data_IF_015598204835
#
_entry.id   IF_015598204835
#
_cell.length_a   1.000
_cell.length_b   1.000
_cell.length_c   1.000
_cell.angle_alpha   90.00
_cell.angle_beta   90.00
_cell.angle_gamma   90.00
#
_symmetry.space_group_name_H-M   'P 1'
#
loop_
_entity.id
_entity.type
_entity.pdbx_description
1 polymer ?
#
# COMPACT_ATOMS: atom_id res chain seq x y z
N UNK A 1 13.50 5.71 -30.49
CA UNK A 1 13.07 6.92 -31.36
C UNK A 1 13.92 7.74 -32.17
N UNK A 2 15.38 7.92 -31.61
CA UNK A 2 16.53 9.02 -32.04
C UNK A 2 16.37 8.74 -33.67
N UNK A 3 16.79 6.94 -33.80
CA UNK A 3 17.64 6.50 -34.80
C UNK A 3 16.59 6.27 -35.86
N UNK A 4 14.98 6.02 -35.94
CA UNK A 4 14.12 5.77 -36.53
C UNK A 4 13.58 7.63 -37.13
N UNK A 5 13.57 8.16 -36.19
CA UNK A 5 13.40 9.85 -36.74
C UNK A 5 14.12 10.25 -37.86
N UNK A 6 15.07 9.62 -37.28
CA UNK A 6 16.49 10.42 -38.56
C UNK A 6 16.81 9.97 -40.07
N UNK A 7 16.69 8.40 -39.56
CA UNK A 7 16.10 7.62 -40.58
C UNK A 7 14.36 7.89 -41.81
N UNK A 8 13.79 7.97 -40.86
CA UNK A 8 12.04 7.78 -41.64
C UNK A 8 11.47 9.05 -41.35
N UNK A 9 11.68 10.90 -40.97
CA UNK A 9 10.92 11.22 -40.14
C UNK A 9 9.81 11.92 -40.50
N UNK A 10 9.22 11.14 -41.54
CA UNK A 10 7.38 11.36 -41.40
C UNK A 10 6.83 9.91 -40.89
N UNK A 11 7.53 9.21 -41.45
CA UNK A 11 7.26 7.66 -41.24
C UNK A 11 7.37 7.38 -39.53
N UNK A 12 7.71 7.60 -39.26
CA UNK A 12 8.68 7.41 -37.80
C UNK A 12 7.42 8.37 -36.54
N UNK A 13 7.24 9.51 -37.22
CA UNK A 13 5.88 10.36 -36.23
C UNK A 13 4.56 9.57 -36.46
N UNK A 14 3.99 9.14 -37.73
CA UNK A 14 3.48 7.97 -38.09
C UNK A 14 3.04 7.17 -36.75
N UNK A 15 4.38 6.39 -36.71
CA UNK A 15 4.56 4.99 -36.18
C UNK A 15 4.27 5.76 -34.61
N UNK A 16 4.96 6.62 -34.24
CA UNK A 16 4.58 6.89 -32.89
C UNK A 16 3.59 7.61 -32.62
N UNK A 17 2.43 7.98 -33.39
CA UNK A 17 1.50 8.64 -33.05
C UNK A 17 0.28 7.42 -33.01
N UNK A 18 0.23 6.83 -34.18
CA UNK A 18 -0.23 5.34 -33.56
C UNK A 18 0.17 4.33 -32.70
N UNK A 19 1.28 4.41 -32.24
CA UNK A 19 2.04 3.80 -30.90
C UNK A 19 0.80 4.56 -29.39
N UNK A 20 0.88 5.73 -29.58
CA UNK A 20 0.16 6.90 -28.53
C UNK A 20 -0.96 6.92 -28.31
N UNK A 21 -1.45 6.40 -29.47
CA UNK A 21 -3.20 6.07 -29.04
C UNK A 21 -3.59 4.70 -28.99
N UNK A 22 -2.40 3.87 -29.34
CA UNK A 22 -2.51 2.50 -28.81
C UNK A 22 -3.17 1.71 -27.90
N UNK A 23 -3.15 2.28 -26.41
CA UNK A 23 -3.29 1.65 -25.32
C UNK A 23 -5.09 2.17 -25.50
N UNK A 24 -5.66 3.34 -25.97
CA UNK A 24 -7.17 3.91 -26.14
C UNK A 24 -7.67 2.80 -26.98
N UNK A 25 -7.26 2.56 -27.85
CA UNK A 25 -7.28 1.65 -29.26
C UNK A 25 -7.68 0.49 -28.45
N UNK A 26 -7.17 -0.09 -27.93
CA UNK A 26 -6.78 -1.35 -27.28
C UNK A 26 -8.09 -1.54 -26.12
N UNK A 27 -8.30 -0.61 -25.11
CA UNK A 27 -9.01 -0.84 -23.82
C UNK A 27 -10.34 -0.56 -24.40
N UNK A 28 -10.88 0.24 -25.41
CA UNK A 28 -12.25 0.74 -25.98
C UNK A 28 -12.75 -0.04 -27.03
N UNK A 29 -11.80 -1.17 -28.11
CA UNK A 29 -12.18 -1.87 -28.98
C UNK A 29 -11.83 -3.47 -29.19
N UNK A 30 -10.22 -3.69 -28.27
CA UNK A 30 -9.76 -4.72 -28.65
C UNK A 30 -9.43 -5.54 -27.97
N UNK A 31 -9.54 -4.75 -26.04
CA UNK A 31 -9.44 -5.50 -25.25
C UNK A 31 -10.49 -6.52 -24.94
N UNK A 32 -10.37 -7.81 -24.79
CA UNK A 32 -10.94 -8.91 -24.18
C UNK A 32 -11.73 -8.44 -22.72
N UNK A 33 -12.64 -9.00 -22.29
CA UNK A 33 -13.37 -8.53 -20.95
C UNK A 33 -12.67 -9.36 -19.88
N UNK A 34 -11.77 -10.46 -20.19
CA UNK A 34 -11.36 -11.03 -19.26
C UNK A 34 -9.90 -10.87 -19.17
N UNK A 35 -8.97 -11.03 -20.11
CA UNK A 35 -7.70 -11.00 -19.90
C UNK A 35 -6.87 -9.96 -19.67
N UNK A 36 -7.14 -8.77 -19.51
CA UNK A 36 -6.08 -8.03 -19.08
C UNK A 36 -5.53 -7.71 -17.65
N UNK A 37 -4.68 -7.43 -17.89
CA UNK A 37 -3.44 -7.48 -16.40
C UNK A 37 -3.48 -5.46 -16.31
N UNK A 38 -3.25 -5.13 -15.01
CA UNK A 38 -3.52 -6.03 -13.44
C UNK A 38 -5.30 -6.34 -13.29
N UNK A 39 -6.06 -6.01 -14.12
CA UNK A 39 -7.44 -5.70 -13.80
C UNK A 39 -7.99 -6.12 -15.26
N UNK A 40 -9.13 -7.33 -15.39
CA UNK A 40 -10.12 -7.06 -16.22
C UNK A 40 -10.91 -5.95 -16.68
N UNK A 41 -11.53 -5.89 -17.53
CA UNK A 41 -12.55 -5.22 -17.91
C UNK A 41 -13.66 -4.95 -16.89
N UNK A 42 -13.77 -6.18 -17.07
CA UNK A 42 -15.08 -6.72 -16.07
C UNK A 42 -15.13 -6.54 -14.68
N UNK A 43 -13.66 -6.71 -13.84
CA UNK A 43 -13.38 -6.45 -12.68
C UNK A 43 -13.43 -4.31 -12.53
N UNK A 44 -13.22 -3.77 -13.61
CA UNK A 44 -13.04 -2.64 -13.71
C UNK A 44 -14.63 -2.19 -13.85
N UNK A 45 -15.36 -2.69 -14.63
CA UNK A 45 -16.94 -2.24 -14.78
C UNK A 45 -17.68 -2.46 -13.26
N UNK A 46 -16.79 -3.49 -12.81
CA UNK A 46 -17.94 -3.59 -11.34
C UNK A 46 -17.99 -2.56 -10.54
N UNK A 47 -16.25 -2.11 -10.30
CA UNK A 47 -15.45 -0.89 -9.70
C UNK A 47 -16.06 0.88 -10.26
N UNK A 48 -16.89 0.64 -11.29
CA UNK A 48 -17.73 1.31 -12.09
C UNK A 48 -19.17 1.66 -11.53
N UNK A 49 -19.55 0.70 -11.78
CA UNK A 49 -20.92 0.45 -11.29
C UNK A 49 -21.06 0.72 -9.75
N UNK A 50 -20.83 0.07 -8.55
CA UNK A 50 -20.44 0.36 -7.40
C UNK A 50 -20.48 1.91 -6.84
N UNK A 51 -19.20 2.32 -7.75
CA UNK A 51 -19.16 3.62 -7.01
C UNK A 51 -20.33 4.77 -7.41
N UNK A 52 -20.90 4.32 -8.39
CA UNK A 52 -22.51 4.77 -8.97
C UNK A 52 -23.51 5.05 -8.19
N UNK A 53 -23.07 3.29 -7.33
CA UNK A 53 -24.21 3.12 -6.52
C UNK A 53 -25.26 2.04 -7.69
N UNK A 54 -24.78 1.65 -8.24
CA UNK A 54 -25.70 0.58 -9.56
C UNK A 54 -25.71 -0.66 -8.87
N UNK A 55 -26.60 -1.65 -9.13
CA UNK A 55 -26.35 -2.78 -7.96
C UNK A 55 -26.02 -3.78 -9.60
N UNK A 56 -25.33 -4.95 -9.66
CA UNK A 56 -24.99 -5.39 -10.36
C UNK A 56 -25.65 -6.69 -10.09
N UNK A 57 -27.04 -7.07 -10.94
CA UNK A 57 -27.42 -7.95 -10.86
C UNK A 57 -27.35 -8.83 -12.41
N UNK A 58 -27.21 -10.50 -11.72
CA UNK A 58 -26.48 -11.32 -13.14
C UNK A 58 -27.57 -12.11 -13.44
N UNK A 59 -28.52 -11.77 -14.27
CA UNK A 59 -29.80 -12.69 -14.40
C UNK A 59 -29.42 -14.08 -15.09
N UNK A 60 -28.92 -14.50 -15.57
CA UNK A 60 -28.12 -15.55 -16.54
C UNK A 60 -27.87 -16.27 -15.93
N UNK A 61 -26.70 -16.09 -14.94
CA UNK A 61 -25.62 -16.64 -14.28
C UNK A 61 -24.29 -16.03 -14.37
N UNK A 62 -23.44 -16.60 -13.92
CA UNK A 62 -21.96 -15.96 -13.78
C UNK A 62 -21.38 -15.67 -15.19
N UNK A 63 -20.43 -14.96 -15.57
CA UNK A 63 -19.70 -14.89 -16.58
C UNK A 63 -17.92 -15.13 -16.11
N UNK A 64 -17.83 -15.61 -15.13
CA UNK A 64 -16.53 -16.16 -14.56
C UNK A 64 -16.36 -17.81 -15.29
N UNK A 65 -15.47 -17.79 -15.06
CA UNK A 65 -14.60 -19.26 -15.42
C UNK A 65 -14.17 -19.77 -14.34
N UNK A 66 -15.48 -20.62 -14.10
CA UNK A 66 -15.46 -21.70 -12.58
C UNK A 66 -14.24 -22.67 -12.82
N UNK A 67 -13.94 -23.00 -14.10
CA UNK A 67 -13.09 -24.61 -13.97
C UNK A 67 -11.44 -24.12 -14.16
N UNK A 68 -10.86 -22.76 -13.87
CA UNK A 68 -9.67 -22.33 -14.25
C UNK A 68 -9.27 -22.50 -12.99
N UNK A 69 -8.15 -22.90 -12.87
CA UNK A 69 -7.07 -22.84 -11.91
C UNK A 69 -7.31 -22.10 -10.74
N UNK A 70 -6.94 -20.83 -11.20
CA UNK A 70 -6.83 -19.56 -10.01
C UNK A 70 -8.63 -19.16 -9.80
N UNK A 71 -9.49 -20.18 -9.89
CA UNK A 71 -10.66 -19.54 -9.38
C UNK A 71 -10.64 -19.53 -8.39
N UNK A 72 -11.51 -18.59 -7.31
CA UNK A 72 -11.61 -18.57 -5.67
C UNK A 72 -12.97 -18.73 -5.94
N UNK A 73 -13.49 -18.72 -4.76
CA UNK A 73 -15.06 -18.90 -4.27
C UNK A 73 -15.02 -19.16 -2.69
N UNK A 74 -16.34 -18.58 -2.40
CA UNK A 74 -16.77 -18.91 -0.76
C UNK A 74 -17.46 -19.85 -0.87
N UNK A 75 -17.83 -20.55 -0.03
CA UNK A 75 -18.40 -21.90 0.50
C UNK A 75 -19.72 -21.10 1.01
N UNK A 76 -21.08 -22.09 0.87
CA UNK A 76 -22.23 -20.99 1.67
C UNK A 76 -23.29 -22.33 2.30
N UNK A 77 -24.11 -22.36 3.19
CA UNK A 77 -24.62 -23.02 3.56
C UNK A 77 -26.23 -23.31 3.27
N UNK A 78 -26.91 -24.10 3.35
CA UNK A 78 -28.34 -24.32 2.91
C UNK A 78 -28.85 -23.94 4.05
N UNK A 79 -28.32 -23.26 5.26
CA UNK A 79 -28.81 -22.97 6.55
C UNK A 79 -28.69 -21.90 7.12
N UNK A 80 -28.42 -20.62 6.56
CA UNK A 80 -27.48 -19.34 6.79
C UNK A 80 -28.04 -18.78 8.15
N UNK A 81 -27.26 -17.71 8.06
CA UNK A 81 -27.76 -17.64 9.89
C UNK A 81 -27.49 -16.12 9.03
N UNK A 82 -28.56 -15.29 10.16
CA UNK A 82 -28.82 -13.93 9.78
C UNK A 82 -28.19 -13.02 10.78
N UNK A 83 -27.06 -12.30 9.54
CA UNK A 83 -26.21 -11.32 10.31
C UNK A 83 -27.24 -10.34 10.95
N UNK A 84 -26.91 -9.98 12.46
CA UNK A 84 -27.68 -8.78 12.99
C UNK A 84 -27.11 -7.62 12.76
N UNK A 85 -25.66 -7.48 12.62
CA UNK A 85 -24.66 -6.21 12.50
C UNK A 85 -23.40 -6.50 11.39
N UNK A 86 -23.44 -6.22 10.41
CA UNK A 86 -22.42 -6.03 9.23
C UNK A 86 -21.08 -5.14 9.75
N UNK A 87 -20.95 -4.42 11.04
CA UNK A 87 -20.03 -4.22 11.49
C UNK A 87 -18.63 -4.81 12.28
N UNK A 88 -17.90 -5.57 10.90
CA UNK A 88 -17.03 -6.54 11.23
C UNK A 88 -15.79 -6.17 12.23
N UNK A 89 -15.36 -5.79 12.84
CA UNK A 89 -14.32 -5.22 13.80
C UNK A 89 -13.38 -6.48 14.31
N UNK A 90 -12.03 -5.90 14.18
CA UNK A 90 -10.61 -7.25 14.72
C UNK A 90 -10.39 -5.85 15.68
N UNK A 91 -10.14 -6.47 17.06
CA UNK A 91 -9.41 -6.23 18.10
C UNK A 91 -8.10 -6.02 17.75
N UNK A 92 -7.17 -4.87 17.32
CA UNK A 92 -5.37 -4.69 17.25
C UNK A 92 -5.00 -4.21 18.13
N UNK A 93 -4.19 -4.54 18.81
CA UNK A 93 -3.27 -4.33 20.20
C UNK A 93 -3.22 -4.76 21.32
N UNK A 94 -2.28 -4.66 22.52
CA UNK A 94 -1.92 -5.55 23.21
C UNK A 94 -2.20 -4.57 25.00
N UNK A 95 -2.19 -3.05 24.37
CA UNK A 95 -2.51 -2.56 25.70
C UNK A 95 -3.79 -1.97 25.81
N UNK A 96 -3.34 -0.26 26.77
CA UNK A 96 -4.65 0.26 26.71
C UNK A 96 -5.62 1.38 24.96
N UNK A 97 -4.65 0.86 24.16
CA UNK A 97 -5.16 1.88 23.02
C UNK A 97 -5.13 1.08 22.13
N UNK A 98 -6.11 0.26 22.21
CA UNK A 98 -6.10 -1.06 21.15
C UNK A 98 -6.90 -0.02 20.03
N UNK A 99 -7.32 -0.53 18.81
CA UNK A 99 -8.36 -0.10 17.75
C UNK A 99 -8.85 -1.20 17.20
N UNK A 100 -10.07 -0.98 17.24
CA UNK A 100 -11.29 -1.66 16.74
C UNK A 100 -11.21 -1.62 15.06
N UNK A 101 -10.22 -2.22 14.55
CA UNK A 101 -10.13 -2.31 12.99
C UNK A 101 -11.67 -2.96 12.30
N UNK A 102 -11.78 -2.14 10.72
CA UNK A 102 -12.07 -2.85 10.16
C UNK A 102 -11.52 -4.09 9.27
N UNK A 103 -12.99 -5.19 8.83
CA UNK A 103 -12.00 -6.20 8.18
C UNK A 103 -11.58 -6.08 6.48
N UNK A 104 -12.73 -4.29 5.94
CA UNK A 104 -11.62 -3.51 4.87
C UNK A 104 -11.11 -2.25 5.10
N UNK A 105 -10.14 -1.76 4.33
CA UNK A 105 -9.34 -0.77 5.15
C UNK A 105 -8.36 -0.15 3.75
N UNK A 106 -8.46 0.50 3.64
CA UNK A 106 -7.30 1.59 2.29
C UNK A 106 -5.81 1.25 2.40
N UNK A 107 -5.20 0.50 1.50
CA UNK A 107 -3.99 0.02 1.59
C UNK A 107 -2.59 1.75 1.48
N UNK A 108 -1.70 1.43 1.98
CA UNK A 108 -0.38 2.72 1.96
C UNK A 108 -0.29 3.11 0.54
N UNK A 109 -1.03 3.88 0.15
CA UNK A 109 -0.69 5.16 -1.19
C UNK A 109 -0.01 6.74 -0.28
N UNK A 110 1.42 6.60 -0.95
CA UNK A 110 2.10 7.97 -0.43
C UNK A 110 1.53 9.17 -0.84
N UNK A 111 1.60 10.53 -0.05
CA UNK A 111 1.21 11.49 -0.81
C UNK A 111 2.89 11.65 -1.56
N UNK A 112 2.63 12.49 -2.89
CA UNK A 112 3.62 12.32 -4.11
C UNK A 112 3.43 11.00 -5.13
N UNK A 113 3.28 9.94 -4.41
CA UNK A 113 2.67 8.74 -5.81
C UNK A 113 0.92 9.26 -6.24
N UNK A 114 0.40 9.70 -5.19
CA UNK A 114 -0.97 10.51 -5.60
C UNK A 114 -0.93 11.75 -5.31
N UNK A 115 -2.11 11.96 -5.72
CA UNK A 115 -2.71 13.32 -5.71
C UNK A 115 -2.89 13.46 -4.53
N UNK A 116 -3.29 15.29 -3.89
CA UNK A 116 -3.92 16.06 -3.26
C UNK A 116 -5.43 15.36 -2.98
N UNK A 117 -5.93 15.46 -4.14
CA UNK A 117 -7.37 15.27 -4.12
C UNK A 117 -7.67 13.55 -3.96
N UNK A 118 -7.28 13.07 -4.51
CA UNK A 118 -6.65 11.43 -4.32
C UNK A 118 -7.00 10.87 -3.26
N UNK A 119 -5.73 11.52 -2.13
CA UNK A 119 -5.87 11.24 -0.88
C UNK A 119 -6.83 11.92 0.41
N UNK A 120 -7.35 13.06 -0.37
CA UNK A 120 -8.31 13.57 0.11
C UNK A 120 -9.87 12.71 0.78
N UNK A 121 -10.06 12.23 -1.19
CA UNK A 121 -11.09 11.52 -1.63
C UNK A 121 -10.78 10.04 -0.55
N UNK A 122 -9.86 9.52 -0.46
CA UNK A 122 -9.98 8.18 -0.08
C UNK A 122 -9.55 8.13 1.58
N UNK A 123 -8.70 9.33 1.89
CA UNK A 123 -9.68 9.48 3.53
C UNK A 123 -10.55 9.66 4.24
N UNK A 124 -11.66 10.42 3.12
CA UNK A 124 -12.83 11.03 3.37
C UNK A 124 -13.65 9.78 3.17
N UNK A 125 -13.48 8.48 2.40
CA UNK A 125 -14.45 7.90 2.12
C UNK A 125 -13.53 6.55 3.56
N UNK A 126 -12.72 6.44 3.63
CA UNK A 126 -12.20 6.15 5.17
C UNK A 126 -12.74 6.37 6.23
N UNK A 127 -13.48 7.92 6.43
CA UNK A 127 -14.16 8.42 7.66
C UNK A 127 -15.72 7.81 7.11
N UNK A 128 -16.01 8.01 6.18
CA UNK A 128 -17.36 7.67 5.78
C UNK A 128 -17.77 6.05 5.94
N UNK A 129 -17.25 5.49 6.03
CA UNK A 129 -17.16 3.94 5.83
C UNK A 129 -16.26 3.25 7.43
N UNK A 130 -15.89 4.28 8.06
CA UNK A 130 -15.46 4.07 9.58
C UNK A 130 -14.42 2.69 9.57
N UNK A 131 -13.58 2.94 8.69
CA UNK A 131 -12.40 2.05 8.36
C UNK A 131 -11.06 2.75 8.42
N UNK A 132 -9.92 2.58 8.17
CA UNK A 132 -8.28 2.89 8.39
C UNK A 132 -7.74 3.13 6.82
N UNK A 133 -7.30 4.24 6.71
CA UNK A 133 -6.84 4.53 5.50
C UNK A 133 -4.95 4.61 6.13
N UNK A 134 -4.21 3.60 5.54
CA UNK A 134 -2.79 3.91 5.34
C UNK A 134 -1.93 4.67 4.57
N UNK A 135 -0.97 5.60 5.48
CA UNK A 135 -0.43 6.86 4.69
C UNK A 135 0.55 6.41 3.83
N UNK A 136 1.12 4.98 3.57
CA UNK A 136 2.06 4.75 2.96
C UNK A 136 3.41 5.90 3.80
N UNK A 137 4.46 5.19 2.63
CA UNK A 137 5.44 5.64 3.18
C UNK A 137 5.97 6.85 2.95
N UNK A 138 4.95 7.99 2.40
CA UNK A 138 5.36 9.48 2.30
C UNK A 138 4.76 10.76 3.39
N UNK A 139 4.94 9.91 4.34
CA UNK A 139 4.23 10.26 5.66
C UNK A 139 2.65 10.72 5.75
N UNK A 140 2.36 11.39 6.99
CA UNK A 140 0.63 11.66 7.36
C UNK A 140 0.84 13.18 6.81
N UNK A 141 0.36 13.29 5.81
CA UNK A 141 -0.16 14.67 4.93
C UNK A 141 -1.11 15.37 5.61
N UNK A 142 -1.04 16.88 5.00
CA UNK A 142 -2.45 17.52 5.56
C UNK A 142 -3.49 17.00 4.98
N UNK A 143 -3.54 16.58 3.62
CA UNK A 143 -4.60 15.31 2.61
C UNK A 143 -5.21 14.34 3.45
N UNK A 144 -4.35 13.93 4.21
CA UNK A 144 -4.94 12.85 5.14
C UNK A 144 -5.65 13.19 6.58
N UNK A 145 -5.05 14.39 6.60
CA UNK A 145 -5.64 15.39 8.18
C UNK A 145 -7.09 15.50 8.04
N UNK A 146 -6.97 16.73 6.77
CA UNK A 146 -8.68 17.10 5.89
C UNK A 146 -9.65 16.19 5.64
N UNK A 147 -9.25 14.87 5.83
CA UNK A 147 -10.18 13.80 5.28
C UNK A 147 -11.00 13.33 6.70
N UNK A 148 -10.37 13.62 7.57
CA UNK A 148 -10.75 13.01 9.36
C UNK A 148 -11.21 11.89 9.33
N UNK A 149 -10.45 10.63 8.36
CA UNK A 149 -10.51 9.56 8.91
C UNK A 149 -9.47 9.00 9.45
N UNK A 150 -10.11 8.04 10.54
CA UNK A 150 -8.72 7.17 11.00
C UNK A 150 -7.76 7.11 9.92
N UNK A 151 -6.44 6.82 10.67
CA UNK A 151 -4.98 6.44 9.72
C UNK A 151 -4.34 5.74 10.15
N UNK A 152 -3.70 5.13 9.43
CA UNK A 152 -2.42 4.00 9.98
C UNK A 152 -1.30 4.44 9.64
N UNK A 153 -0.59 5.11 10.32
CA UNK A 153 0.86 5.57 9.68
C UNK A 153 1.92 5.26 9.37
N UNK A 154 2.47 4.62 8.57
CA UNK A 154 3.35 4.05 8.00
C UNK A 154 4.80 5.10 7.63
N UNK A 155 5.85 3.94 8.91
CA UNK A 155 7.09 4.68 8.56
C UNK A 155 7.73 3.37 7.85
N UNK A 156 8.91 3.90 6.73
CA UNK A 156 9.57 3.47 5.75
C UNK A 156 11.04 3.70 5.94
N UNK A 157 12.34 3.71 5.59
CA UNK A 157 13.75 3.28 5.56
C UNK A 157 13.80 4.88 5.53
N UNK A 158 13.47 5.88 4.87
CA UNK A 158 13.18 6.88 4.76
C UNK A 158 13.18 7.82 5.78
N UNK A 159 12.23 7.35 7.10
CA UNK A 159 11.67 8.18 7.99
C UNK A 159 10.88 8.98 7.68
N UNK A 160 10.29 9.54 6.70
CA UNK A 160 9.62 10.58 6.66
C UNK A 160 8.63 10.68 7.17
N UNK A 161 8.55 12.40 7.85
CA UNK A 161 7.72 12.99 8.72
C UNK A 161 8.40 12.90 10.04
N UNK A 162 9.45 12.16 10.68
CA UNK A 162 9.67 11.63 11.94
C UNK A 162 11.53 11.32 12.07
N UNK A 163 11.85 12.30 10.80
CA UNK A 163 13.52 12.21 10.25
C UNK A 163 14.33 13.33 11.03
N UNK A 164 15.78 13.27 11.25
CA UNK A 164 16.36 14.28 11.63
C UNK A 164 16.86 14.95 9.91
N UNK A 165 17.41 16.17 10.11
CA UNK A 165 18.27 16.60 8.93
C UNK A 165 19.11 16.15 8.07
N UNK A 166 19.53 14.81 8.98
CA UNK A 166 20.89 13.66 8.40
C UNK A 166 20.06 12.32 8.08
N UNK A 167 18.67 12.65 8.25
CA UNK A 167 17.79 11.56 7.58
C UNK A 167 17.95 10.09 8.70
N UNK A 168 17.66 10.62 10.46
CA UNK A 168 18.13 9.65 10.84
C UNK A 168 16.64 9.72 11.92
N UNK A 169 16.19 8.28 12.03
CA UNK A 169 14.67 8.72 13.47
C UNK A 169 15.03 9.69 14.46
N UNK A 170 14.08 10.23 13.95
CA UNK A 170 13.98 11.26 15.61
C UNK A 170 12.40 11.54 16.51
N UNK A 171 12.47 10.54 17.48
CA UNK A 171 11.56 10.11 18.04
C UNK A 171 10.93 11.15 18.45
N UNK A 172 11.49 12.98 19.19
CA UNK A 172 10.49 14.04 19.03
C UNK A 172 9.55 13.81 17.84
N UNK A 173 9.93 13.95 16.98
CA UNK A 173 9.28 14.21 15.82
C UNK A 173 8.30 13.03 15.43
N UNK A 174 8.41 12.04 15.98
CA UNK A 174 7.70 10.98 15.77
C UNK A 174 6.54 10.78 16.82
N UNK A 175 6.88 11.42 18.00
CA UNK A 175 6.03 11.06 18.86
C UNK A 175 4.96 12.13 19.01
N UNK A 176 5.24 13.41 18.30
CA UNK A 176 4.28 14.48 18.01
C UNK A 176 3.44 14.24 16.65
N UNK A 177 3.87 13.39 15.95
CA UNK A 177 2.89 12.96 14.96
C UNK A 177 2.12 11.84 15.19
N UNK A 178 2.98 10.53 16.11
CA UNK A 178 2.15 9.76 16.32
C UNK A 178 0.87 9.87 17.54
N UNK A 179 0.82 10.68 18.03
CA UNK A 179 0.12 11.20 18.83
C UNK A 179 -1.12 11.99 18.96
N UNK A 180 -0.78 12.45 17.46
CA UNK A 180 -2.27 13.06 16.60
C UNK A 180 -3.91 11.70 16.76
N UNK A 181 -4.94 12.06 17.42
CA UNK A 181 -5.76 11.46 17.50
C UNK A 181 -6.61 10.40 16.04
N UNK A 182 -6.23 11.55 14.82
CA UNK A 182 -6.74 10.31 13.67
C UNK A 182 -5.75 9.62 13.43
N UNK A 183 -4.40 9.22 14.09
CA UNK A 183 -3.38 8.28 13.72
C UNK A 183 -3.55 6.71 14.93
N UNK A 184 -4.16 5.74 14.54
CA UNK A 184 -4.82 4.89 15.31
C UNK A 184 -3.70 3.72 15.28
N UNK A 185 -3.07 3.29 14.60
CA UNK A 185 -1.99 2.63 14.21
C UNK A 185 -0.35 2.82 13.49
N UNK A 186 0.38 2.23 14.14
CA UNK A 186 1.99 2.89 13.18
C UNK A 186 1.81 1.28 12.42
N UNK A 187 2.74 1.81 11.08
CA UNK A 187 3.35 0.37 10.58
C UNK A 187 4.44 0.49 10.30
N UNK A 188 5.12 -0.41 10.51
CA UNK A 188 7.03 -0.52 9.40
C UNK A 188 6.74 -0.95 8.35
N UNK A 189 7.18 -0.09 7.81
CA UNK A 189 7.41 -1.13 5.91
C UNK A 189 8.74 -1.35 6.20
N UNK A 190 8.97 -2.85 5.92
CA UNK A 190 10.10 -3.79 5.96
C UNK A 190 10.24 -3.97 4.14
N UNK A 191 9.33 -3.71 3.87
CA UNK A 191 9.43 -4.40 2.08
C UNK A 191 8.25 -3.90 1.84
N UNK A 192 8.33 -4.12 0.30
CA UNK A 192 6.57 -4.14 -0.73
C UNK A 192 6.65 -4.93 -1.86
N UNK A 193 5.85 -5.45 -2.37
CA UNK A 193 6.08 -6.39 -3.33
C UNK A 193 5.95 -6.26 -4.79
N UNK A 194 6.19 -4.77 -5.50
CA UNK A 194 6.45 -4.80 -6.31
C UNK A 194 8.47 -4.53 -7.00
N UNK A 195 8.74 -3.78 -5.64
CA UNK A 195 10.37 -3.75 -5.27
C UNK A 195 10.95 -4.46 -4.36
N UNK A 196 10.78 -5.85 -3.77
CA UNK A 196 11.82 -6.04 -2.74
C UNK A 196 13.25 -5.79 -2.97
N UNK A 197 13.58 -5.11 -2.00
CA UNK A 197 15.10 -5.27 -1.23
C UNK A 197 15.34 -3.25 -1.73
N UNK A 198 13.98 -2.72 -2.35
CA UNK A 198 14.57 -1.85 -3.26
C UNK A 198 14.00 -0.30 -2.50
N UNK A 199 14.92 1.08 -1.83
CA UNK A 199 13.81 1.94 -0.82
C UNK A 199 12.96 2.63 -1.87
N UNK A 200 12.35 3.55 -1.62
CA UNK A 200 11.14 4.30 -2.13
C UNK A 200 12.43 5.04 -3.20
N UNK A 201 11.87 5.66 -4.35
CA UNK A 201 12.22 6.83 -4.77
C UNK A 201 11.14 7.95 -5.63
N UNK A 202 11.46 8.84 -5.24
CA UNK A 202 10.64 10.00 -6.13
C UNK A 202 11.61 10.96 -6.85
N UNK A 203 11.60 11.22 -7.96
CA UNK A 203 12.88 11.87 -8.35
C UNK A 203 12.08 13.47 -8.67
N UNK A 204 13.47 14.53 -8.54
CA UNK A 204 13.45 15.56 -8.16
C UNK A 204 12.42 16.66 -8.62
N UNK A 205 11.78 16.36 -10.27
CA UNK A 205 10.81 17.05 -10.54
C UNK A 205 9.62 16.69 -10.12
N UNK A 206 9.19 15.63 -9.47
CA UNK A 206 8.53 15.66 -8.35
C UNK A 206 7.96 15.86 -7.28
N UNK A 207 9.48 16.46 -6.76
CA UNK A 207 9.35 16.93 -5.50
C UNK A 207 8.88 18.36 -4.90
N UNK A 208 7.56 18.57 -5.40
CA UNK A 208 7.05 19.97 -4.65
C UNK A 208 7.31 20.31 -3.32
N UNK A 209 7.27 21.51 -3.08
CA UNK A 209 7.44 22.38 -1.59
C UNK A 209 6.36 21.50 -0.66
N UNK A 210 5.12 21.33 -1.11
CA UNK A 210 4.28 20.91 -0.23
C UNK A 210 5.16 19.21 0.19
N UNK A 211 5.41 18.52 -0.51
CA UNK A 211 6.03 17.12 -0.40
C UNK A 211 7.57 16.94 0.16
N UNK A 212 7.77 18.16 0.20
CA UNK A 212 9.43 18.21 0.62
C UNK A 212 8.88 18.90 2.19
N UNK A 213 8.15 19.39 2.40
CA UNK A 213 7.80 19.98 3.84
C UNK A 213 6.73 18.65 4.52
N UNK A 214 6.46 17.90 3.55
CA UNK A 214 5.65 16.91 4.54
C UNK A 214 6.50 15.70 4.75
N UNK A 215 7.49 15.37 3.73
CA UNK A 215 8.73 14.21 3.96
C UNK A 215 9.83 15.09 4.89
N UNK A 216 9.89 16.23 4.87
CA UNK A 216 11.33 16.62 5.63
C UNK A 216 12.29 16.63 4.96
N UNK A 217 12.37 16.97 3.70
CA UNK A 217 13.47 17.15 2.40
C UNK A 217 13.36 18.00 1.62
N UNK A 218 14.52 18.49 0.92
CA UNK A 218 14.63 19.23 0.44
C UNK A 218 14.16 19.32 -0.87
N UNK A 219 13.74 20.55 -1.30
CA UNK A 219 13.07 21.00 -2.50
C UNK A 219 13.59 20.60 -3.83
N UNK A 220 13.04 20.09 -4.82
CA UNK A 220 13.77 19.92 -5.99
C UNK A 220 15.37 18.68 -6.32
N UNK A 221 15.02 18.09 -4.83
CA UNK A 221 16.37 16.83 -5.04
C UNK A 221 15.57 15.75 -5.27
N UNK A 222 15.82 14.60 -6.11
CA UNK A 222 16.02 13.18 -5.67
C UNK A 222 15.60 12.58 -4.01
N UNK A 223 14.59 12.15 -4.09
CA UNK A 223 13.89 11.64 -3.25
C UNK A 223 14.49 10.04 -2.47
N UNK A 224 15.46 9.53 -2.70
CA UNK A 224 16.07 8.27 -2.37
C UNK A 224 16.03 7.77 -0.51
N UNK A 225 15.35 6.62 -0.53
CA UNK A 225 15.29 5.47 0.93
C UNK A 225 16.35 4.83 0.56
N UNK A 226 17.10 4.44 1.62
CA UNK A 226 17.96 3.69 2.06
C UNK A 226 16.97 2.03 1.46
N UNK A 227 17.83 0.77 1.33
CA UNK A 227 16.80 -0.10 1.16
C UNK A 227 16.86 -0.65 2.33
N UNK A 228 17.23 -0.65 3.26
CA UNK A 228 17.16 -1.34 4.71
C UNK A 228 16.91 0.15 6.13
N UNK A 229 16.13 -0.59 7.21
CA UNK A 229 16.55 0.18 8.09
C UNK A 229 17.85 0.53 8.66
N UNK A 230 17.60 1.91 9.29
CA UNK A 230 18.73 2.21 10.18
C UNK A 230 19.04 1.83 11.53
N UNK A 231 17.96 1.74 12.32
CA UNK A 231 17.19 1.47 13.37
C UNK A 231 17.64 0.24 14.21
N UNK A 232 17.52 -0.97 13.25
CA UNK A 232 17.89 -2.29 13.35
C UNK A 232 17.75 -3.38 12.33
N UNK A 233 19.10 -3.92 12.32
CA UNK A 233 19.77 -4.94 11.30
C UNK A 233 19.60 -6.76 11.82
N UNK A 234 18.29 -6.70 13.06
CA UNK A 234 18.38 -8.34 13.37
C UNK A 234 16.84 -7.75 13.79
N UNK A 235 15.99 -9.20 13.92
CA UNK A 235 14.66 -9.32 14.30
C UNK A 235 14.69 -9.13 15.92
N UNK A 236 15.58 -9.53 16.72
CA UNK A 236 15.57 -8.74 18.20
C UNK A 236 15.45 -6.94 17.92
N UNK A 237 16.62 -6.47 17.02
CA UNK A 237 16.28 -5.07 17.35
C UNK A 237 14.96 -4.63 16.73
N UNK A 238 14.50 -5.22 15.85
CA UNK A 238 13.26 -4.86 15.05
C UNK A 238 12.13 -5.02 16.54
N UNK A 239 12.06 -5.49 16.66
CA UNK A 239 10.86 -5.51 17.98
C UNK A 239 11.56 -4.76 19.00
N UNK A 240 12.62 -4.36 19.36
CA UNK A 240 13.03 -3.18 20.87
C UNK A 240 12.44 -2.02 19.07
N UNK A 241 12.65 -1.84 18.38
CA UNK A 241 12.06 -0.75 17.84
C UNK A 241 10.77 -0.67 17.70
N UNK A 242 10.19 -2.07 17.85
CA UNK A 242 8.70 -2.06 17.78
C UNK A 242 8.29 -1.44 19.30
N UNK A 243 8.52 -1.75 20.24
CA UNK A 243 8.55 -1.07 21.82
C UNK A 243 8.88 0.09 21.99
N UNK A 244 9.88 0.63 21.74
CA UNK A 244 10.15 2.00 21.38
C UNK A 244 9.01 2.71 21.06
N UNK A 245 8.64 2.76 19.30
CA UNK A 245 7.84 3.20 18.75
C UNK A 245 6.10 2.95 19.50
N UNK A 246 5.66 2.11 20.09
CA UNK A 246 4.72 1.98 20.97
C UNK A 246 4.81 2.74 22.22
N UNK A 247 5.64 3.04 22.67
CA UNK A 247 6.05 4.21 24.24
C UNK A 247 5.90 5.08 23.71
N UNK A 248 6.40 5.35 22.53
CA UNK A 248 6.61 7.03 21.58
C UNK A 248 5.34 7.74 21.16
N UNK A 249 3.87 6.61 20.69
CA UNK A 249 2.94 6.58 20.32
C UNK A 249 1.68 6.76 21.56
N UNK A 250 2.34 6.44 22.95
CA UNK A 250 1.34 6.59 23.99
C UNK A 250 0.86 5.19 23.85
N UNK A 251 1.30 4.12 23.48
CA UNK A 251 0.66 2.68 23.53
C UNK A 251 -0.54 2.28 22.28
N UNK A 252 -0.30 3.05 21.24
CA UNK A 252 -0.69 2.61 19.91
C UNK A 252 -0.42 1.24 19.39
N UNK A 253 -0.89 0.77 18.32
CA UNK A 253 -0.53 -0.88 17.77
C UNK A 253 0.65 0.07 17.18
N UNK A 254 1.83 -0.57 16.85
CA UNK A 254 2.60 -1.34 16.12
C UNK A 254 2.46 -2.62 15.30
N UNK A 255 2.69 -2.55 14.10
CA UNK A 255 2.96 -3.93 13.17
C UNK A 255 3.93 -3.50 12.20
N UNK A 256 4.01 -4.51 11.23
CA UNK A 256 5.33 -4.44 10.41
C UNK A 256 4.26 -4.65 9.02
N UNK A 257 4.91 -4.36 7.88
CA UNK A 257 4.76 -4.29 6.39
C UNK A 257 5.78 -5.22 5.53
N UNK A 258 5.25 -6.55 5.40
CA UNK A 258 6.84 -7.07 4.07
C UNK A 258 5.87 -7.85 3.20
N UNK A 259 6.63 -7.60 2.36
CA UNK A 259 6.29 -8.79 0.90
C UNK A 259 7.24 -9.98 1.20
N UNK A 260 6.62 -11.42 1.41
CA UNK A 260 7.22 -12.65 1.49
C UNK A 260 8.37 -12.87 0.26
N UNK A 261 9.62 -12.80 0.80
CA UNK A 261 10.47 -12.89 -0.16
C UNK A 261 11.06 -14.53 0.41
N UNK A 262 12.03 -14.75 0.90
CA UNK A 262 12.45 -15.86 1.98
C UNK A 262 11.38 -16.22 3.37
N UNK A 263 10.77 -17.62 3.34
CA UNK A 263 10.29 -17.31 4.14
C UNK A 263 10.66 -17.68 5.41
N UNK A 264 12.03 -18.19 5.79
CA UNK A 264 12.66 -17.82 6.73
C UNK A 264 13.20 -16.60 7.31
N UNK A 265 12.85 -16.08 7.20
CA UNK A 265 13.23 -14.35 7.26
C UNK A 265 12.24 -14.01 8.28
N UNK A 266 10.78 -13.80 7.72
CA UNK A 266 9.57 -14.13 8.51
C UNK A 266 9.44 -15.12 9.86
N UNK A 267 9.80 -16.20 9.73
CA UNK A 267 10.04 -17.47 10.20
C UNK A 267 11.03 -17.17 11.85
N UNK A 268 11.80 -16.63 11.21
CA UNK A 268 12.78 -15.89 12.26
C UNK A 268 11.86 -14.64 13.09
N UNK A 269 11.84 -13.80 12.38
CA UNK A 269 10.88 -12.79 12.73
C UNK A 269 9.89 -13.41 14.09
N UNK A 270 9.19 -14.29 13.62
CA UNK A 270 8.33 -14.91 14.68
C UNK A 270 8.96 -15.79 15.59
N UNK A 271 9.77 -16.81 15.50
CA UNK A 271 10.87 -17.68 16.45
C UNK A 271 11.13 -16.29 17.34
N UNK A 272 11.47 -15.49 17.32
CA UNK A 272 11.98 -14.44 17.86
C UNK A 272 11.11 -13.39 18.70
N UNK A 273 9.83 -13.20 18.40
CA UNK A 273 9.04 -12.69 19.19
C UNK A 273 8.16 -13.84 20.29
N UNK A 274 8.32 -15.18 20.06
CA UNK A 274 7.83 -16.46 21.21
C UNK A 274 9.10 -16.57 22.29
N UNK A 275 10.38 -16.20 21.59
CA UNK A 275 11.61 -16.54 22.24
C UNK A 275 11.65 -15.23 23.37
N UNK A 276 11.23 -14.21 23.16
CA UNK A 276 11.84 -13.05 23.81
C UNK A 276 10.29 -12.41 24.42
N UNK A 277 9.16 -13.22 24.06
CA UNK A 277 7.95 -12.71 24.61
C UNK A 277 7.49 -11.75 24.27
N UNK A 278 7.62 -11.13 23.02
CA UNK A 278 7.24 -9.76 22.63
C UNK A 278 6.92 -9.48 21.10
N UNK A 279 6.04 -8.92 20.65
CA UNK A 279 4.74 -9.16 20.00
C UNK A 279 4.24 -8.06 19.09
N UNK A 280 4.03 -8.40 17.74
CA UNK A 280 4.44 -7.08 17.01
C UNK A 280 2.91 -7.66 17.21
N UNK A 281 1.82 -6.28 17.03
CA UNK A 281 0.15 -6.16 16.97
C UNK A 281 -0.25 -6.33 15.38
N UNK A 282 -0.13 -6.49 14.52
CA UNK A 282 -0.29 -6.87 13.35
C UNK A 282 1.17 -7.41 12.34
N UNK A 283 0.76 -7.81 10.89
CA UNK A 283 1.86 -7.60 10.39
C UNK A 283 0.35 -7.68 8.81
N UNK A 284 1.29 -6.74 8.20
CA UNK A 284 0.10 -6.41 6.50
C UNK A 284 1.32 -7.32 5.77
N UNK A 285 0.94 -8.27 5.32
CA UNK A 285 1.34 -9.27 3.82
C UNK A 285 1.49 -8.21 2.74
N UNK A 286 2.17 -7.81 1.60
CA UNK A 286 2.19 -7.27 0.23
C UNK A 286 2.83 -8.35 -0.32
N UNK A 287 1.62 -8.48 -1.57
CA UNK A 287 1.89 -9.82 -2.71
C UNK A 287 2.07 -8.90 -3.40
N UNK A 288 3.50 -10.14 -4.60
CA UNK A 288 4.41 -9.08 -5.16
C UNK A 288 3.32 -8.57 -6.47
N UNK A 289 2.11 -9.23 -6.76
CA UNK A 289 1.52 -8.21 -7.78
C UNK A 289 1.19 -6.73 -7.51
N UNK A 290 1.72 -6.13 -6.03
CA UNK A 290 1.37 -5.04 -5.33
C UNK A 290 2.60 -3.94 -6.56
N UNK A 291 1.57 -3.03 -7.25
CA UNK A 291 2.55 -1.98 -7.86
C UNK A 291 3.33 -0.37 -7.43
N UNK A 292 3.64 -0.04 -7.72
CA UNK A 292 4.72 1.19 -8.05
C UNK A 292 5.27 1.94 -9.10
N UNK A 293 5.32 3.10 -8.96
CA UNK A 293 5.57 4.16 -10.20
C UNK A 293 7.16 4.02 -10.78
N UNK A 294 7.66 3.04 -9.45
CA UNK A 294 9.38 3.33 -9.63
C UNK A 294 10.52 1.64 -9.35
N UNK A 295 9.27 1.12 -9.56
CA UNK A 295 10.34 -0.67 -10.13
C UNK A 295 10.47 -0.51 -11.19
N UNK A 296 12.14 -1.00 -11.40
CA UNK A 296 12.69 -1.87 -12.43
C UNK A 296 11.56 -3.21 -12.79
N UNK A 297 10.83 -3.30 -14.28
CA UNK A 297 9.83 -4.22 -14.72
C UNK A 297 10.31 -5.28 -13.93
N UNK A 298 11.81 -5.87 -13.97
CA UNK A 298 12.26 -7.13 -13.95
C UNK A 298 11.69 -7.45 -12.68
N UNK A 299 11.76 -6.72 -11.46
CA UNK A 299 11.55 -6.50 -9.98
C UNK A 299 10.03 -6.79 -9.87
N UNK A 300 9.19 -5.89 -10.71
CA UNK A 300 7.76 -6.16 -10.63
C UNK A 300 7.25 -7.35 -11.11
N UNK A 301 8.04 -7.82 -12.40
CA UNK A 301 7.24 -9.23 -12.83
C UNK A 301 7.81 -10.46 -12.62
N UNK A 302 8.88 -10.35 -11.39
CA UNK A 302 9.75 -11.46 -11.33
C UNK A 302 10.00 -11.51 -9.78
N UNK A 303 9.83 -10.60 -8.64
CA UNK A 303 10.63 -10.78 -7.12
C UNK A 303 9.36 -10.77 -6.47
N UNK A 304 9.41 -11.61 -5.24
CA UNK A 304 8.34 -11.78 -4.31
C UNK A 304 7.42 -12.89 -4.32
N UNK A 305 6.91 -13.23 -3.53
CA UNK A 305 6.06 -13.72 -3.06
C UNK A 305 4.31 -13.53 -3.36
N UNK A 306 3.48 -14.48 -4.58
CA UNK A 306 2.14 -13.88 -4.93
C UNK A 306 1.60 -13.51 -3.55
N UNK A 307 0.16 -12.73 -3.40
CA UNK A 307 -0.48 -12.78 -2.27
C UNK A 307 -0.65 -14.50 -1.97
N UNK A 308 -1.79 -14.92 -2.51
CA UNK A 308 -2.50 -16.12 -2.45
C UNK A 308 -1.63 -17.43 -1.72
N UNK A 309 0.10 -17.56 -2.09
CA UNK A 309 0.98 -18.07 -1.31
C UNK A 309 1.48 -17.78 -0.13
N UNK A 310 1.45 -16.22 -0.36
CA UNK A 310 2.22 -16.06 0.89
C UNK A 310 1.22 -15.58 2.05
N UNK A 311 0.11 -15.94 1.89
CA UNK A 311 -0.68 -15.91 3.53
C UNK A 311 -0.97 -17.41 3.81
N UNK A 312 -0.18 -18.44 2.98
CA UNK A 312 -0.82 -19.67 3.59
C UNK A 312 0.38 -20.47 4.40
#
# INVERSE_FOLDING_TARGET
KRSILSNFPLLGRFRFFLESIRPELRQYYWESDDDEVPYSRNQRSMVYERSKNEGGVRPFGSLEKFYENDFVWLNHSISPSHIKNNDFRVKVGSGKNQYQMSVLNISGTSFGAISPPAITSLNKAAKMGGFAHNTGEGSLSPYHEDGGGDSIWQISTGYFGCRDKKGNFCPKSFSDKAKKKQVKMIEIKLSQGAKPGHGGMLLAPKVTEEIAQTRGIEVGKDCISPAKHKEFSSPLQLLKFVEKLRKLSGGKPVGIKLCIGHPWELISIVKTMVNEKKYIDFITVDGAEGGTGAAPAEFTDHLGCPLKDALI
#
